data_IF_948320329234
#
_entry.id   IF_948320329234
#
_cell.length_a   1.000
_cell.length_b   1.000
_cell.length_c   1.000
_cell.angle_alpha   90.00
_cell.angle_beta   90.00
_cell.angle_gamma   90.00
#
_symmetry.space_group_name_H-M   'P 1'
#
loop_
_entity.id
_entity.type
_entity.pdbx_description
1 polymer ?
#
# COMPACT_ATOMS: atom_id res chain seq x y z
N UNK A 1 3.42 -20.03 -1.50
CA UNK A 1 4.50 -19.72 -2.12
C UNK A 1 4.48 -17.96 -1.75
N UNK A 2 4.85 -17.92 -0.40
CA UNK A 2 4.74 -16.96 0.17
C UNK A 2 6.35 -16.12 0.51
N UNK A 3 6.90 -16.56 -0.25
CA UNK A 3 8.43 -16.26 0.26
C UNK A 3 8.79 -14.49 -0.83
N UNK A 4 8.47 -14.33 -1.85
CA UNK A 4 8.81 -13.25 -2.25
C UNK A 4 8.20 -11.66 -1.90
N UNK A 5 6.88 -11.69 -1.60
CA UNK A 5 6.29 -10.01 -1.10
C UNK A 5 7.17 -9.61 0.55
N UNK A 6 7.15 -10.84 1.68
CA UNK A 6 7.93 -10.73 2.21
C UNK A 6 9.24 -10.06 2.44
N UNK A 7 10.11 -10.25 1.82
CA UNK A 7 11.50 -9.67 0.89
C UNK A 7 11.28 -8.40 0.73
N UNK A 8 10.26 -7.69 0.18
CA UNK A 8 10.32 -6.20 -0.03
C UNK A 8 9.44 -5.60 1.25
N UNK A 9 8.93 -6.29 1.91
CA UNK A 9 9.17 -5.80 3.51
C UNK A 9 9.77 -5.65 3.97
N UNK A 10 11.20 -6.38 4.04
CA UNK A 10 12.31 -6.58 4.77
C UNK A 10 13.11 -5.56 4.55
N UNK A 11 12.55 -4.71 3.77
CA UNK A 11 14.11 -3.26 3.21
C UNK A 11 13.67 -2.04 4.25
N UNK A 12 13.01 -2.18 4.77
CA UNK A 12 12.77 -1.31 6.50
C UNK A 12 13.39 -1.88 7.40
N UNK A 13 13.86 -3.19 7.63
CA UNK A 13 14.10 -4.22 8.59
C UNK A 13 15.67 -4.65 8.32
N UNK A 14 16.59 -4.02 7.36
CA UNK A 14 17.90 -4.38 7.17
C UNK A 14 18.94 -3.44 7.01
N UNK A 15 18.30 -1.64 7.20
CA UNK A 15 19.50 -1.06 6.96
C UNK A 15 20.33 -1.06 6.14
N UNK A 16 20.16 -1.61 5.14
CA UNK A 16 20.15 -1.81 3.46
C UNK A 16 20.60 -0.47 2.79
N UNK A 17 21.12 0.73 3.36
CA UNK A 17 21.60 2.20 2.63
C UNK A 17 20.93 2.26 1.34
N UNK A 18 19.42 1.87 1.84
CA UNK A 18 18.47 3.43 0.87
C UNK A 18 18.51 4.48 1.61
N UNK A 19 18.97 5.62 0.98
CA UNK A 19 18.79 7.13 1.70
C UNK A 19 17.36 7.78 1.56
N UNK A 20 15.81 7.11 2.69
CA UNK A 20 14.97 7.29 2.27
C UNK A 20 15.09 9.14 3.01
N UNK A 21 14.61 9.78 2.08
CA UNK A 21 14.67 11.41 2.03
C UNK A 21 13.01 11.42 3.10
N UNK A 22 13.44 12.36 4.06
CA UNK A 22 12.73 12.61 5.07
C UNK A 22 11.14 13.55 4.68
N UNK A 23 11.59 13.65 3.17
CA UNK A 23 10.94 14.53 2.45
C UNK A 23 9.26 13.78 1.43
N UNK A 24 9.79 12.18 1.66
CA UNK A 24 9.09 11.43 0.98
C UNK A 24 8.10 10.93 1.64
N UNK A 25 6.58 11.51 0.65
CA UNK A 25 5.38 10.34 1.51
C UNK A 25 5.08 9.12 1.13
N UNK A 26 4.65 8.32 1.84
CA UNK A 26 4.57 6.72 1.76
C UNK A 26 3.92 6.28 0.58
N UNK A 27 3.09 7.27 0.09
CA UNK A 27 2.52 7.00 -1.52
C UNK A 27 3.50 7.37 -2.29
N UNK A 28 4.64 8.05 -2.33
CA UNK A 28 5.50 8.31 -3.36
C UNK A 28 6.73 6.99 -3.28
N UNK A 29 7.14 6.22 -1.99
CA UNK A 29 7.66 5.73 -1.94
C UNK A 29 7.47 4.22 -2.32
N UNK A 30 5.91 3.70 -2.12
CA UNK A 30 5.31 2.74 -2.80
C UNK A 30 5.65 2.68 -4.17
N UNK A 31 4.99 4.16 -5.07
CA UNK A 31 5.10 4.12 -6.47
C UNK A 31 6.42 4.19 -6.73
N UNK A 32 7.43 5.01 -6.75
CA UNK A 32 8.62 5.37 -7.17
C UNK A 32 9.93 4.17 -6.91
N UNK A 33 10.12 4.07 -5.61
CA UNK A 33 10.54 3.49 -5.07
C UNK A 33 10.27 1.92 -4.86
N UNK A 34 9.64 1.57 -4.80
CA UNK A 34 9.25 0.11 -4.75
C UNK A 34 8.01 -0.45 -5.92
N UNK A 35 7.94 0.57 -6.69
CA UNK A 35 7.47 0.31 -8.26
C UNK A 35 6.01 -0.16 -7.75
N UNK A 36 5.27 -0.38 -6.75
CA UNK A 36 4.03 -0.93 -6.18
C UNK A 36 3.22 0.53 -6.71
N UNK A 37 2.74 0.34 -7.76
CA UNK A 37 2.00 1.53 -8.90
C UNK A 37 0.09 1.26 -8.23
N UNK A 38 -0.40 0.16 -7.46
CA UNK A 38 -1.92 -0.20 -7.36
C UNK A 38 -2.29 0.88 -6.27
N UNK A 39 -1.72 1.59 -5.26
CA UNK A 39 -2.34 2.45 -4.40
C UNK A 39 -1.97 3.78 -5.23
N UNK A 40 -3.28 4.80 -5.67
CA UNK A 40 -3.34 5.79 -6.71
C UNK A 40 -2.92 7.20 -6.06
N UNK A 41 -2.37 7.69 -7.07
CA UNK A 41 -1.80 9.52 -6.92
C UNK A 41 -2.88 10.29 -7.65
N UNK A 42 -3.37 11.08 -6.75
CA UNK A 42 -4.54 12.08 -7.21
C UNK A 42 -4.95 13.53 -6.32
N UNK A 43 -5.16 13.71 -4.88
CA UNK A 43 -5.54 14.63 -4.52
C UNK A 43 -4.28 15.42 -3.61
N UNK A 44 -3.81 14.34 -2.94
CA UNK A 44 -2.23 14.41 -1.85
C UNK A 44 -3.03 15.11 -1.11
N UNK A 45 -4.59 15.41 -0.70
CA UNK A 45 -4.60 16.44 0.30
C UNK A 45 -5.51 15.34 1.45
N UNK A 46 -5.42 14.05 1.18
CA UNK A 46 -6.36 12.82 1.79
C UNK A 46 -8.10 12.68 1.46
N UNK A 47 -8.23 13.97 1.07
CA UNK A 47 -9.98 14.02 0.86
C UNK A 47 -10.17 12.93 -0.75
N UNK A 48 -9.81 12.29 -1.40
CA UNK A 48 -10.36 11.39 -2.19
C UNK A 48 -10.07 10.05 -1.99
N UNK A 49 -9.52 9.59 -1.10
CA UNK A 49 -8.98 8.22 -0.74
C UNK A 49 -8.36 7.24 -1.52
N UNK A 50 -8.52 7.65 -2.94
CA UNK A 50 -7.16 6.76 -3.60
C UNK A 50 -6.38 6.16 -3.74
N UNK A 51 -5.28 6.75 -2.33
CA UNK A 51 -4.30 6.14 -1.52
C UNK A 51 -4.28 5.34 -0.82
N UNK A 52 -5.32 4.93 0.15
CA UNK A 52 -5.68 4.43 1.21
C UNK A 52 -4.54 2.95 1.01
N UNK A 53 -4.10 2.98 1.94
CA UNK A 53 -3.66 1.35 2.26
C UNK A 53 -3.78 0.99 3.70
N UNK A 54 -3.58 -0.16 4.26
CA UNK A 54 -3.45 -0.49 5.82
C UNK A 54 -2.72 -0.59 5.85
N UNK A 55 -2.40 -0.64 7.55
CA UNK A 55 -1.32 -0.40 8.65
C UNK A 55 -1.32 -1.22 10.07
N UNK A 56 -0.46 -1.60 10.34
CA UNK A 56 -0.96 -2.51 11.48
C UNK A 56 0.79 -2.04 12.24
N UNK A 57 0.62 -1.43 13.21
CA UNK A 57 1.81 -1.17 14.09
C UNK A 57 2.79 -2.42 14.29
N UNK A 58 3.74 -2.85 14.67
CA UNK A 58 4.53 -3.80 15.42
C UNK A 58 4.28 -3.77 17.22
N UNK A 59 4.48 -2.79 17.34
CA UNK A 59 3.59 -2.99 18.63
C UNK A 59 2.03 -3.54 19.24
N UNK A 60 1.91 -3.84 18.25
CA UNK A 60 0.75 -4.67 18.55
C UNK A 60 -0.57 -4.00 17.86
N UNK A 61 -2.37 -3.66 17.72
CA UNK A 61 -3.09 -3.36 18.02
C UNK A 61 -3.81 -3.95 16.84
N UNK A 62 -5.48 -3.11 16.34
CA UNK A 62 -6.01 -3.49 15.42
C UNK A 62 -4.92 -2.59 14.25
N UNK A 63 -5.80 -3.49 12.84
CA UNK A 63 -5.13 -2.26 11.66
C UNK A 63 -6.12 -1.32 11.36
N UNK A 64 -5.15 -0.26 11.00
CA UNK A 64 -5.48 1.22 10.51
C UNK A 64 -5.79 0.99 8.61
N UNK A 65 -6.29 2.25 8.74
CA UNK A 65 -6.53 2.76 7.27
C UNK A 65 -6.16 3.92 7.05
N UNK A 66 -5.06 4.51 6.41
CA UNK A 66 -4.33 5.57 5.90
C UNK A 66 -4.17 6.48 4.86
N UNK A 67 -4.35 7.17 4.57
CA UNK A 67 -4.29 8.38 3.41
C UNK A 67 -2.48 8.09 3.16
N UNK A 68 -1.94 7.55 2.31
CA UNK A 68 -0.77 7.28 2.27
C UNK A 68 0.33 8.84 1.77
N UNK A 69 -0.69 9.42 1.25
CA UNK A 69 -0.24 10.77 0.85
C UNK A 69 0.30 12.35 1.80
N UNK A 70 -0.51 11.66 2.85
CA UNK A 70 -0.09 12.31 4.69
C UNK A 70 0.75 11.61 5.35
N UNK A 71 1.17 10.43 4.78
CA UNK A 71 2.10 10.24 5.89
C UNK A 71 3.61 9.74 5.54
N UNK A 72 4.50 10.17 6.08
CA UNK A 72 5.77 10.35 5.94
C UNK A 72 6.66 9.16 6.24
N UNK A 73 7.34 8.62 4.96
CA UNK A 73 7.85 7.53 4.72
C UNK A 73 8.69 6.95 6.46
N UNK A 74 9.49 8.03 6.88
CA UNK A 74 10.13 7.97 8.53
C UNK A 74 9.16 6.82 9.51
N UNK A 75 7.68 7.98 9.44
CA UNK A 75 7.14 7.31 10.63
C UNK A 75 6.62 5.61 10.12
N UNK A 76 7.35 5.15 9.26
CA UNK A 76 6.70 3.58 8.94
C UNK A 76 7.89 2.78 9.69
N UNK A 77 8.74 3.41 10.07
CA UNK A 77 9.38 2.13 9.99
C UNK A 77 9.22 1.28 11.19
N UNK A 78 8.27 0.87 12.05
CA UNK A 78 8.08 -0.15 12.59
C UNK A 78 6.26 -0.27 12.65
N UNK A 79 5.82 -0.13 11.29
CA UNK A 79 4.70 -0.44 10.50
C UNK A 79 4.72 -1.54 9.70
N UNK A 80 3.91 -2.45 9.17
CA UNK A 80 3.32 -3.39 8.45
C UNK A 80 2.31 -2.53 7.71
N UNK A 81 2.85 -2.67 6.03
CA UNK A 81 1.98 -1.90 5.05
C UNK A 81 1.36 -2.78 4.19
N UNK A 82 -0.01 -2.52 4.26
CA UNK A 82 -0.34 -4.32 3.34
C UNK A 82 -1.16 -2.81 2.02
N UNK A 83 -0.88 -3.27 0.81
CA UNK A 83 -1.18 -2.47 -0.56
C UNK A 83 -2.11 -3.45 -1.40
N UNK A 84 -2.78 -2.59 -2.18
CA UNK A 84 -3.36 -3.49 -2.76
C UNK A 84 -2.72 -4.58 -3.87
N UNK A 85 -1.40 -5.09 -3.66
CA UNK A 85 -0.90 -5.80 -4.63
C UNK A 85 -1.15 -7.06 -3.68
N UNK A 86 -0.72 -6.92 -1.94
CA UNK A 86 -0.55 -7.89 -0.91
C UNK A 86 -1.77 -8.47 -1.12
N UNK A 87 -3.11 -8.39 -1.35
CA UNK A 87 -4.19 -8.79 -0.77
C UNK A 87 -4.89 -9.63 -1.91
N UNK A 88 -3.52 -10.53 -3.00
CA UNK A 88 -4.31 -11.13 -3.73
C UNK A 88 -3.44 -10.57 -5.66
N UNK A 89 -3.80 -11.21 -6.44
CA UNK A 89 -3.73 -10.70 -8.08
C UNK A 89 -3.83 -12.06 -8.72
N UNK A 90 -3.59 -11.52 -9.93
CA UNK A 90 -3.86 -12.55 -11.20
C UNK A 90 -2.71 -13.52 -11.31
N UNK A 91 -1.89 -14.26 -10.10
CA UNK A 91 -1.08 -15.38 -10.39
C UNK A 91 -1.96 -16.49 -9.58
N UNK A 92 -2.55 -15.72 -7.99
CA UNK A 92 -2.99 -16.43 -6.91
C UNK A 92 -4.38 -16.59 -6.55
N UNK A 93 -4.96 -16.02 -7.67
CA UNK A 93 -6.27 -16.10 -7.69
C UNK A 93 -6.78 -14.01 -6.52
N UNK A 94 -7.68 -14.15 -7.35
CA UNK A 94 -8.30 -12.44 -6.83
C UNK A 94 -8.96 -12.38 -4.89
N UNK A 95 -8.81 -11.74 -4.60
CA UNK A 95 -9.61 -11.73 -3.19
C UNK A 95 -10.97 -11.38 -3.54
N UNK A 96 -11.62 -12.58 -2.81
CA UNK A 96 -13.55 -11.92 -2.71
C UNK A 96 -14.11 -11.06 -3.02
N UNK A 97 -13.15 -9.68 -1.95
CA UNK A 97 -13.75 -8.34 -2.43
C UNK A 97 -13.14 -8.07 -3.47
N UNK A 98 -12.08 -8.24 -4.07
CA UNK A 98 -11.79 -8.15 -6.00
C UNK A 98 -12.75 -8.10 -6.88
N UNK A 99 -13.56 -9.25 -6.38
CA UNK A 99 -14.22 -10.09 -7.51
C UNK A 99 -15.74 -9.68 -7.32
N UNK A 100 -15.92 -9.49 -5.75
CA UNK A 100 -17.79 -8.92 -5.58
C UNK A 100 -17.78 -7.70 -6.11
N UNK A 101 -16.59 -6.71 -5.99
CA UNK A 101 -16.57 -5.54 -6.56
C UNK A 101 -16.56 -5.25 -8.06
N UNK A 102 -15.76 -6.41 -8.72
CA UNK A 102 -15.67 -6.16 -10.58
C UNK A 102 -17.23 -6.59 -10.92
N UNK A 103 -17.67 -7.49 -10.34
CA UNK A 103 -18.95 -8.81 -10.66
C UNK A 103 -20.28 -7.57 -10.27
N UNK A 104 -20.09 -6.59 -9.54
CA UNK A 104 -20.94 -6.07 -9.10
C UNK A 104 -21.25 -4.57 -9.80
N UNK A 105 -20.54 -4.46 -10.98
CA UNK A 105 -20.16 -3.41 -11.67
C UNK A 105 -19.70 -1.67 -10.73
N UNK A 106 -19.10 -2.26 -10.05
CA UNK A 106 -18.27 -1.37 -8.33
C UNK A 106 -16.93 -0.89 -9.15
N UNK A 107 -16.74 -0.68 -10.08
CA UNK A 107 -15.51 -0.09 -11.24
C UNK A 107 -16.20 0.15 -12.63
N UNK A 108 -16.14 0.85 -13.31
CA UNK A 108 -15.70 1.75 -14.24
C UNK A 108 -14.58 2.04 -14.61
N UNK A 109 -13.80 3.09 -14.66
CA UNK A 109 -12.66 3.49 -15.15
C UNK A 109 -11.26 3.12 -13.76
N UNK A 110 -11.77 2.27 -13.14
CA UNK A 110 -10.92 1.54 -12.09
C UNK A 110 -9.89 2.33 -11.16
N UNK A 111 -9.49 3.71 -11.22
CA UNK A 111 -8.64 4.58 -10.46
C UNK A 111 -9.18 4.18 -9.57
N UNK A 112 -10.10 4.99 -8.74
CA UNK A 112 -10.34 4.85 -7.34
C UNK A 112 -10.71 3.30 -6.53
N UNK A 113 -10.32 1.99 -7.69
CA UNK A 113 -10.90 0.96 -7.04
C UNK A 113 -9.85 0.37 -6.16
N UNK A 114 -8.61 0.59 -5.72
CA UNK A 114 -7.31 0.33 -4.96
C UNK A 114 -7.58 0.63 -3.89
N UNK A 115 -8.45 1.90 -3.53
CA UNK A 115 -8.25 2.60 -2.65
C UNK A 115 -9.66 2.19 -1.53
#
# INVERSE_FOLDING_TARGET
>A
MQSALASQLLLLKLGLGVEVSSFKTLLEYLRSHLELRGTKYLCLEGGCGACIVNVTKHSGGESQRVNSCLVSTISCDVWDVTTIEDISGRLEGYHPLQVTLAENNGSQCGYCTPG
#
